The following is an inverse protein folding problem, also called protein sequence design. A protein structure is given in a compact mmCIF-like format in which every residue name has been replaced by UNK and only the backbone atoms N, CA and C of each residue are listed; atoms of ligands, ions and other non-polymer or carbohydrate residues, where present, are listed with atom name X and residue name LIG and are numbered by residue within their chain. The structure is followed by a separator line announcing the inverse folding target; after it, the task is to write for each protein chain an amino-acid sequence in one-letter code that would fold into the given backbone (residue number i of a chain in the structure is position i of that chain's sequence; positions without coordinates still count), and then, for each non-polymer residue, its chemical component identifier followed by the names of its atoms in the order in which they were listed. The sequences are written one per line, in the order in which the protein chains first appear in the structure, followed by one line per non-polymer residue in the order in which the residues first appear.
data_IF_401819517659
#
_entry.id   IF_401819517659
#
_cell.length_a   1.000
_cell.length_b   1.000
_cell.length_c   1.000
_cell.angle_alpha   90.00
_cell.angle_beta   90.00
_cell.angle_gamma   90.00
#
_symmetry.space_group_name_H-M   'P 1'
#
loop_
_entity.id
_entity.type
_entity.pdbx_description
1 polymer ?
#
# COMPACT_ATOMS: atom_id res chain seq x y z
N UNK A 1 3.92 0.80 6.20
CA UNK A 1 2.91 0.16 7.81
C UNK A 1 3.02 -1.36 7.87
N UNK A 2 2.90 -1.96 9.22
CA UNK A 2 3.10 -3.06 9.55
C UNK A 2 1.65 -3.57 9.98
N UNK A 3 1.11 -5.18 9.70
CA UNK A 3 0.05 -5.20 10.58
C UNK A 3 0.74 -6.42 11.44
N UNK A 4 -0.11 -7.20 12.45
CA UNK A 4 0.04 -8.67 12.82
C UNK A 4 -1.30 -9.14 12.90
N UNK A 5 -2.03 -10.00 11.96
CA UNK A 5 -3.34 -10.05 12.41
C UNK A 5 -3.42 -11.82 12.81
N UNK A 6 -4.47 -12.38 13.79
CA UNK A 6 -4.09 -13.75 14.18
C UNK A 6 -5.80 -14.84 13.36
N UNK A 7 -4.76 -15.31 12.47
CA UNK A 7 -5.92 -16.14 11.43
C UNK A 7 -6.87 -15.75 10.65
N UNK A 8 -7.71 -16.76 10.24
CA UNK A 8 -8.73 -15.57 9.67
C UNK A 8 -10.04 -15.03 10.40
N UNK A 9 -10.44 -14.89 11.21
CA UNK A 9 -10.82 -14.30 12.18
C UNK A 9 -10.29 -12.66 12.71
N UNK A 10 -8.64 -13.07 12.76
CA UNK A 10 -8.18 -11.76 13.06
C UNK A 10 -7.79 -11.19 11.62
N UNK A 11 -7.82 -11.62 10.59
CA UNK A 11 -7.46 -11.22 9.38
C UNK A 11 -9.82 -10.34 8.98
N UNK A 12 -10.18 -10.85 8.90
CA UNK A 12 -11.65 -10.79 8.96
C UNK A 12 -11.77 -9.15 10.21
N UNK A 13 -11.85 -9.11 10.89
CA UNK A 13 -11.66 -8.02 11.92
C UNK A 13 -10.64 -6.60 11.17
N UNK A 14 -10.41 -7.25 10.88
CA UNK A 14 -9.14 -6.02 10.37
C UNK A 14 -9.78 -5.61 8.67
N UNK A 15 -10.58 -6.20 7.92
CA UNK A 15 -11.07 -6.36 6.25
C UNK A 15 -11.16 -4.84 6.07
N UNK A 16 -12.04 -4.10 7.44
CA UNK A 16 -12.88 -3.22 6.87
C UNK A 16 -11.57 -1.44 6.65
N UNK A 17 -10.52 -1.44 7.42
CA UNK A 17 -9.58 -0.78 7.59
C UNK A 17 -8.42 -1.35 6.72
N UNK A 18 -8.12 -2.33 5.88
CA UNK A 18 -7.58 -3.00 5.12
C UNK A 18 -8.55 -2.37 3.81
N UNK A 19 -8.98 -2.34 3.40
CA UNK A 19 -10.64 -1.88 2.22
C UNK A 19 -9.59 -0.36 2.23
N UNK A 20 -10.06 0.69 3.20
CA UNK A 20 -9.90 1.69 3.47
C UNK A 20 -8.47 2.44 3.30
N UNK A 21 -7.76 1.65 3.65
CA UNK A 21 -5.91 1.57 3.63
C UNK A 21 -5.63 1.29 1.50
N UNK A 22 -6.29 0.26 1.32
CA UNK A 22 -6.49 0.25 0.25
C UNK A 22 -6.70 1.10 -1.15
N UNK A 23 -7.67 1.96 -0.73
CA UNK A 23 -8.36 2.81 -1.22
C UNK A 23 -7.64 4.35 -1.07
N UNK A 24 -6.74 4.45 0.19
CA UNK A 24 -5.97 5.51 0.73
C UNK A 24 -4.47 5.19 -0.37
N UNK A 25 -4.63 4.24 -1.13
CA UNK A 25 -2.89 3.88 -1.56
C UNK A 25 -1.82 3.85 -0.27
N UNK A 26 -2.13 3.38 0.64
CA UNK A 26 -0.96 3.02 1.72
C UNK A 26 -0.53 1.59 1.68
N UNK A 27 0.98 1.71 1.92
CA UNK A 27 1.60 0.96 1.60
C UNK A 27 1.93 0.13 3.25
N UNK A 28 1.36 -1.48 2.55
CA UNK A 28 0.84 -2.03 4.11
C UNK A 28 1.67 -3.77 3.92
N UNK A 29 2.44 -3.72 4.64
CA UNK A 29 2.59 -5.29 4.94
C UNK A 29 1.98 -5.72 5.93
N UNK A 30 1.12 -6.90 5.36
CA UNK A 30 -0.08 -7.11 6.47
C UNK A 30 0.39 -8.51 6.72
N UNK A 31 0.90 -9.12 8.19
CA UNK A 31 1.44 -10.16 8.53
C UNK A 31 -0.13 -11.33 8.95
N UNK A 32 -0.35 -12.47 8.71
CA UNK A 32 -1.55 -13.21 9.10
C UNK A 32 -0.78 -14.44 9.50
N UNK A 33 -1.05 -14.70 11.18
CA UNK A 33 -0.45 -16.22 11.57
C UNK A 33 -1.34 -17.15 10.86
N UNK A 34 -1.12 -18.51 10.75
CA UNK A 34 -1.97 -19.61 10.18
C UNK A 34 -1.13 -20.46 11.25
N UNK A 35 -2.13 -21.76 11.22
CA UNK A 35 -2.16 -22.95 11.74
C UNK A 35 -0.63 -23.50 11.15
N UNK A 36 0.42 -24.79 12.11
CA UNK A 36 1.37 -25.21 10.89
C UNK A 36 0.57 -25.94 9.80
N UNK A 37 1.46 -25.81 8.76
CA UNK A 37 1.21 -26.43 7.70
C UNK A 37 0.06 -28.25 7.92
N UNK A 38 0.90 -28.70 8.48
CA UNK A 38 0.41 -30.22 8.95
C UNK A 38 -0.68 -30.40 9.45
N UNK A 39 -1.27 -28.65 10.51
CA UNK A 39 -2.62 -29.28 11.35
C UNK A 39 -3.58 -28.13 10.56
N UNK A 40 -3.76 -27.47 9.49
CA UNK A 40 -4.42 -27.25 8.89
C UNK A 40 -5.23 -28.26 8.07
N UNK A 41 -4.83 -29.41 7.53
CA UNK A 41 -5.90 -30.53 7.42
C UNK A 41 -6.99 -31.11 8.05
N UNK A 42 -6.49 -30.52 9.45
CA UNK A 42 -7.20 -31.23 10.99
C UNK A 42 -8.59 -30.06 10.76
N UNK A 43 -8.63 -29.71 10.71
CA UNK A 43 -10.26 -28.19 10.05
C UNK A 43 -10.25 -28.19 11.34
N UNK A 44 -8.94 -27.16 12.54
CA UNK A 44 -9.68 -26.70 13.95
C UNK A 44 -10.33 -25.38 13.72
N UNK A 45 -11.09 -25.12 14.64
CA UNK A 45 -11.91 -24.38 14.67
C UNK A 45 -12.19 -22.21 14.57
N UNK A 46 -10.36 -22.37 14.19
CA UNK A 46 -10.08 -20.96 13.60
C UNK A 46 -9.69 -21.15 12.23
N UNK A 47 -9.71 -22.63 11.82
CA UNK A 47 -9.16 -22.64 10.41
C UNK A 47 -9.93 -21.79 9.32
N UNK A 48 -9.87 -21.63 8.40
CA UNK A 48 -10.31 -20.39 7.54
C UNK A 48 -9.33 -20.50 5.81
N UNK A 49 -10.06 -20.10 4.73
CA UNK A 49 -9.53 -19.32 3.41
C UNK A 49 -8.87 -17.94 3.88
N UNK A 50 -7.83 -17.99 4.35
CA UNK A 50 -7.23 -16.75 4.83
C UNK A 50 -6.76 -16.03 3.46
N UNK A 51 -6.31 -17.09 2.67
CA UNK A 51 -5.90 -16.29 1.02
C UNK A 51 -7.49 -15.92 0.51
N UNK A 52 -8.50 -16.25 0.75
CA UNK A 52 -9.57 -16.39 -0.10
C UNK A 52 -10.48 -14.49 0.68
N UNK A 53 -9.83 -14.53 2.04
CA UNK A 53 -10.06 -13.38 2.94
C UNK A 53 -9.54 -12.11 2.13
N UNK A 54 -8.31 -12.67 2.11
CA UNK A 54 -7.31 -11.19 1.98
C UNK A 54 -7.23 -10.91 0.54
N UNK A 55 -7.73 -11.23 -0.43
CA UNK A 55 -7.59 -11.25 -1.91
C UNK A 55 -8.03 -10.27 -2.20
N UNK A 56 -9.57 -9.58 -1.71
CA UNK A 56 -10.17 -8.24 -2.06
C UNK A 56 -9.39 -7.25 -1.42
N UNK A 57 -8.85 -7.39 -0.24
CA UNK A 57 -7.99 -6.21 0.14
C UNK A 57 -6.76 -5.81 -0.22
N UNK A 58 -6.02 -7.21 -0.61
CA UNK A 58 -4.22 -6.79 -1.08
C UNK A 58 -4.41 -7.10 -2.31
N UNK A 59 -3.29 -6.58 -2.87
CA UNK A 59 -2.49 -6.44 -4.39
C UNK A 59 -1.19 -7.85 -4.71
N UNK A 60 -1.12 -8.45 -3.20
CA UNK A 60 -0.34 -9.66 -3.33
C UNK A 60 -0.35 -10.49 -2.13
N UNK A 61 -1.03 -11.13 -2.07
CA UNK A 61 -1.28 -12.30 -1.25
C UNK A 61 -0.07 -13.87 -1.54
N UNK A 62 0.54 -14.27 -0.65
CA UNK A 62 1.18 -15.18 -0.62
C UNK A 62 1.69 -15.96 0.94
N UNK A 63 1.16 -17.38 0.96
CA UNK A 63 1.29 -18.23 1.92
C UNK A 63 2.86 -18.60 2.37
N UNK A 64 3.75 -18.19 3.17
CA UNK A 64 5.32 -19.34 3.42
C UNK A 64 4.84 -20.20 3.75
N UNK A 65 5.48 -21.19 2.39
CA UNK A 65 5.74 -22.92 3.09
C UNK A 65 6.71 -23.65 4.02
N UNK A 66 7.32 -22.88 3.94
CA UNK A 66 9.12 -23.01 4.93
C UNK A 66 9.56 -21.89 5.34
N UNK A 67 10.20 -22.06 7.41
CA UNK A 67 10.85 -21.86 7.36
C UNK A 67 11.92 -20.83 6.83
N UNK A 68 12.89 -22.09 6.34
CA UNK A 68 14.17 -21.28 4.95
C UNK A 68 13.06 -20.39 3.99
N UNK A 69 12.05 -20.21 3.72
CA UNK A 69 11.88 -19.23 2.65
C UNK A 69 11.36 -18.20 3.29
N UNK A 70 10.66 -17.56 4.53
CA UNK A 70 10.43 -16.49 5.57
C UNK A 70 11.22 -15.43 5.25
N UNK A 71 12.44 -15.31 4.93
CA UNK A 71 13.51 -14.16 5.03
C UNK A 71 12.96 -13.96 3.47
N UNK A 72 13.06 -14.59 2.39
CA UNK A 72 12.62 -14.14 0.97
C UNK A 72 11.12 -13.75 0.78
N UNK A 73 10.35 -14.79 1.38
CA UNK A 73 8.75 -14.21 1.07
C UNK A 73 9.08 -12.44 2.22
N UNK A 74 9.51 -12.17 3.41
CA UNK A 74 9.42 -11.21 3.83
C UNK A 74 9.86 -9.75 3.08
N UNK A 75 10.90 -10.25 2.40
CA UNK A 75 11.54 -9.42 1.48
C UNK A 75 10.21 -8.68 0.33
N UNK A 76 10.00 -10.30 -0.52
CA UNK A 76 9.47 -9.99 -1.40
C UNK A 76 7.94 -9.26 -1.08
N UNK A 77 7.05 -9.48 0.28
CA UNK A 77 6.71 -8.68 0.90
C UNK A 77 6.69 -6.86 0.64
N UNK A 78 7.57 -6.68 1.42
CA UNK A 78 8.12 -5.38 1.74
C UNK A 78 8.29 -4.89 0.12
N UNK A 79 8.82 -5.23 -0.50
CA UNK A 79 8.96 -4.82 -2.11
C UNK A 79 7.59 -4.17 -2.27
N UNK A 80 6.62 -5.13 -3.00
CA UNK A 80 5.17 -5.15 -3.16
C UNK A 80 4.69 -4.02 -2.18
N UNK A 81 4.35 -4.13 -0.58
CA UNK A 81 4.30 -2.94 -0.24
C UNK A 81 4.67 -1.64 -0.67
N UNK A 82 5.60 -1.76 -1.21
CA UNK A 82 6.93 -0.04 -1.31
C UNK A 82 6.94 0.40 -3.03
N UNK A 83 5.37 -0.52 -3.55
CA UNK A 83 5.75 0.08 -4.96
C UNK A 83 4.44 1.28 -5.20
N UNK A 84 4.91 2.49 -5.75
CA UNK A 84 4.46 3.48 -5.79
C UNK A 84 3.06 3.29 -6.61
N UNK A 85 1.74 3.80 -5.90
CA UNK A 85 1.60 4.61 -5.51
C UNK A 85 1.39 4.07 -3.85
N UNK A 86 1.47 3.06 -3.19
CA UNK A 86 1.52 2.17 -1.90
C UNK A 86 0.73 0.90 -2.36
N UNK A 87 0.50 -0.11 -2.31
CA UNK A 87 0.28 -1.47 -1.98
C UNK A 87 -0.10 -2.00 -0.77
N UNK A 88 -1.31 -2.92 -1.10
CA UNK A 88 -1.01 -3.93 0.74
C UNK A 88 -0.47 -4.97 0.01
N UNK A 89 0.44 -5.86 0.91
CA UNK A 89 0.95 -6.73 0.23
C UNK A 89 0.57 -7.91 1.89
N UNK A 90 0.16 -9.52 1.72
CA UNK A 90 -0.35 -10.11 3.05
C UNK A 90 0.57 -11.16 2.63
N UNK A 91 0.90 -11.64 3.58
CA UNK A 91 2.03 -12.61 3.79
C UNK A 91 1.46 -13.26 4.73
N UNK A 92 0.94 -14.96 4.50
CA UNK A 92 0.41 -15.65 5.53
C UNK A 92 1.69 -16.30 6.13
N UNK A 93 1.47 -16.39 7.38
CA UNK A 93 2.58 -17.52 7.92
C UNK A 93 2.00 -18.85 8.94
N UNK A 94 2.62 -19.51 7.92
CA UNK A 94 2.29 -20.71 9.38
C UNK A 94 2.89 -21.50 10.67
N UNK A 95 2.37 -21.53 11.77
CA UNK A 95 3.55 -21.72 12.70
C UNK A 95 4.60 -22.46 12.89
N UNK A 96 4.32 -23.52 11.44
CA UNK A 96 6.00 -24.64 11.64
C UNK A 96 7.02 -23.03 10.66
N UNK A 97 6.58 -21.77 10.15
CA UNK A 97 7.52 -20.93 10.11
C UNK A 97 8.46 -20.14 10.47
N UNK A 98 7.68 -20.00 12.13
CA UNK A 98 8.08 -19.43 12.85
C UNK A 98 8.98 -20.69 14.05
N UNK A 99 9.10 -21.87 14.22
CA UNK A 99 9.35 -22.76 15.26
C UNK A 99 10.77 -23.48 14.84
N UNK A 100 10.92 -23.94 13.58
CA UNK A 100 11.80 -23.91 12.52
C UNK A 100 12.78 -23.35 12.30
N UNK A 101 14.24 -23.94 11.89
CA UNK A 101 15.67 -23.16 11.91
C UNK A 101 15.41 -22.21 10.10
N UNK A 102 15.30 -20.99 10.77
CA UNK A 102 15.27 -20.09 9.20
C UNK A 102 16.28 -20.14 8.08
N UNK A 103 16.48 -19.48 7.61
CA UNK A 103 17.74 -19.15 6.21
C UNK A 103 18.21 -17.84 6.58
N UNK A 104 18.93 -17.50 5.53
CA UNK A 104 20.14 -16.02 5.85
C UNK A 104 19.36 -14.54 5.78
N UNK A 105 19.67 -14.01 6.07
CA UNK A 105 18.90 -12.29 6.11
C UNK A 105 18.91 -12.14 4.30
N UNK A 106 17.81 -11.79 3.57
CA UNK A 106 17.69 -11.00 2.71
C UNK A 106 17.43 -9.78 2.74
N UNK A 107 18.48 -9.36 1.45
CA UNK A 107 18.40 -7.74 1.32
C UNK A 107 17.37 -7.18 0.47
N UNK A 108 16.77 -6.25 0.61
CA UNK A 108 15.48 -5.42 -0.19
C UNK A 108 16.67 -4.37 -1.28
N UNK A 109 16.18 -4.58 -2.16
CA UNK A 109 16.48 -3.64 -2.59
C UNK A 109 15.52 -2.66 -3.62
N UNK A 110 14.62 -2.03 -2.94
CA UNK A 110 13.69 -1.05 -3.35
C UNK A 110 14.21 0.16 -5.06
N UNK A 111 13.37 -0.87 -6.06
CA UNK A 111 13.81 -0.07 -7.14
C UNK A 111 12.53 1.09 -7.39
N UNK A 112 12.33 2.18 -6.58
CA UNK A 112 11.96 2.98 -6.80
C UNK A 112 11.70 3.89 -8.71
N UNK A 113 11.64 3.35 -9.46
CA UNK A 113 11.27 3.77 -10.20
C UNK A 113 10.43 5.08 -10.50
N UNK A 114 11.06 6.34 -10.42
CA UNK A 114 9.59 7.54 -10.93
C UNK A 114 9.34 7.65 -12.37
N UNK A 115 8.29 7.50 -12.61
CA UNK A 115 7.68 7.93 -14.10
C UNK A 115 8.12 9.19 -14.00
N UNK A 116 9.39 9.26 -15.25
CA UNK A 116 9.26 10.75 -15.84
C UNK A 116 8.20 11.20 -16.80
N UNK A 117 7.59 12.37 -16.60
CA UNK A 117 6.31 12.84 -17.35
C UNK A 117 7.46 13.48 -18.74
N UNK A 118 6.79 13.18 -19.92
CA UNK A 118 7.12 13.67 -21.18
C UNK A 118 7.19 15.29 -20.88
N UNK A 119 7.78 16.37 -21.29
CA UNK A 119 7.77 17.74 -21.59
C UNK A 119 6.79 18.38 -22.37
N UNK A 120 6.31 17.14 -23.53
CA UNK A 120 5.19 17.65 -24.40
C UNK A 120 3.84 17.31 -23.22
N UNK A 121 3.49 16.17 -22.75
CA UNK A 121 2.46 16.00 -21.74
C UNK A 121 2.60 17.35 -20.36
N UNK A 122 3.74 17.57 -20.22
CA UNK A 122 3.57 18.76 -19.17
C UNK A 122 3.01 20.20 -20.11
N UNK A 123 3.41 20.65 -20.94
CA UNK A 123 3.12 21.64 -22.26
C UNK A 123 1.74 21.50 -22.36
N UNK A 124 1.45 20.80 -22.90
CA UNK A 124 -0.32 20.28 -23.10
C UNK A 124 -1.03 20.50 -21.84
N UNK A 125 -0.63 20.31 -20.36
CA UNK A 125 -1.63 20.19 -19.89
C UNK A 125 -1.38 21.75 -18.88
N UNK A 126 -0.34 22.62 -19.12
CA UNK A 126 -0.20 23.87 -18.96
C UNK A 126 -1.59 24.97 -19.95
N UNK A 127 -1.54 24.53 -21.14
CA UNK A 127 -1.94 25.29 -22.17
C UNK A 127 -3.56 25.00 -21.80
N UNK A 128 -3.84 23.73 -21.47
CA UNK A 128 -5.33 23.11 -21.10
C UNK A 128 -5.75 24.17 -19.24
N UNK A 129 -4.78 24.30 -18.84
CA UNK A 129 -5.08 25.13 -17.41
C UNK A 129 -5.23 26.84 -17.78
N UNK A 130 -4.21 27.23 -18.65
CA UNK A 130 -4.18 28.48 -19.49
C UNK A 130 -5.06 28.64 -20.21
N UNK A 131 -6.16 28.00 -20.71
CA UNK A 131 -7.33 28.20 -21.11
C UNK A 131 -8.79 28.12 -20.63
N UNK A 132 -8.83 27.11 -19.23
CA UNK A 132 -9.94 26.78 -18.54
C UNK A 132 -10.60 28.23 -18.47
N UNK A 133 -11.57 28.24 -18.19
CA UNK A 133 -12.53 29.30 -17.76
C UNK A 133 -12.37 29.21 -16.09
N UNK A 134 -12.83 27.91 -15.94
CA UNK A 134 -12.93 27.36 -14.34
C UNK A 134 -12.14 26.14 -13.89
N UNK A 135 -10.65 26.29 -13.66
CA UNK A 135 -10.23 25.35 -13.60
C UNK A 135 -10.34 25.16 -12.08
N UNK A 136 -9.89 23.64 -12.03
CA UNK A 136 -10.16 23.19 -10.51
C UNK A 136 -8.94 21.66 -10.21
N UNK A 137 -7.65 21.96 -9.55
CA UNK A 137 -7.03 21.00 -9.50
C UNK A 137 -7.19 20.01 -8.16
N UNK A 138 -7.57 18.55 -9.03
CA UNK A 138 -7.72 17.60 -7.85
C UNK A 138 -6.51 16.79 -7.67
N UNK A 139 -6.19 17.11 -6.24
CA UNK A 139 -4.69 16.56 -5.77
C UNK A 139 -5.14 14.73 -4.70
N UNK A 140 -3.95 13.93 -5.45
CA UNK A 140 -3.90 12.56 -4.53
C UNK A 140 -2.60 11.85 -4.75
N UNK A 141 -2.38 10.78 -3.54
CA UNK A 141 -1.30 10.31 -3.26
C UNK A 141 -0.22 11.05 -3.23
N UNK A 142 0.64 10.90 -4.13
CA UNK A 142 2.17 11.73 -3.46
C UNK A 142 1.83 13.15 -3.45
N UNK A 143 1.01 13.79 -4.74
CA UNK A 143 0.95 15.04 -4.90
C UNK A 143 0.78 15.72 -3.19
N UNK A 144 0.11 14.89 -2.09
CA UNK A 144 -0.36 15.72 -1.04
C UNK A 144 1.08 15.35 -0.07
N UNK A 145 1.97 15.02 -0.36
CA UNK A 145 3.08 15.35 0.57
C UNK A 145 4.12 16.82 0.28
N UNK A 146 4.57 17.04 1.71
CA UNK A 146 4.35 18.83 1.62
C UNK A 146 5.03 19.16 0.91
N UNK A 147 6.55 18.91 0.17
CA UNK A 147 7.02 19.21 -0.78
C UNK A 147 6.62 19.30 -2.34
N UNK A 148 5.59 18.42 -2.42
CA UNK A 148 4.70 18.75 -3.52
C UNK A 148 3.25 19.42 -3.35
N UNK A 149 3.13 19.57 -2.31
CA UNK A 149 1.91 20.87 -1.55
C UNK A 149 2.62 22.06 -1.91
N UNK A 150 3.58 22.37 -1.37
CA UNK A 150 4.26 23.78 -1.98
C UNK A 150 4.43 24.20 -3.10
N UNK A 151 4.89 23.29 -3.82
CA UNK A 151 5.09 23.42 -5.30
C UNK A 151 3.12 23.80 -6.54
N UNK A 152 2.44 22.72 -5.64
CA UNK A 152 1.31 23.02 -6.34
C UNK A 152 0.38 24.15 -5.90
N UNK A 153 0.82 24.67 -4.62
CA UNK A 153 0.19 26.24 -4.41
C UNK A 153 0.65 27.02 -4.94
N UNK A 154 1.84 27.11 -5.50
CA UNK A 154 2.75 28.18 -6.33
C UNK A 154 1.99 28.15 -7.58
N UNK A 155 1.83 26.94 -8.66
CA UNK A 155 0.76 26.78 -9.61
C UNK A 155 -0.77 27.11 -9.40
N UNK A 156 -1.40 26.57 -8.06
CA UNK A 156 -2.54 26.98 -7.96
C UNK A 156 -2.60 28.41 -7.98
N UNK A 157 -1.73 28.99 -7.30
CA UNK A 157 -1.76 30.98 -7.35
C UNK A 157 -1.82 31.35 -8.41
N UNK A 158 -0.95 31.06 -9.23
CA UNK A 158 -0.71 31.20 -10.72
C UNK A 158 -1.72 31.23 -11.81
N UNK A 159 -2.52 30.80 -11.62
CA UNK A 159 -3.13 30.47 -12.11
C UNK A 159 -5.21 30.79 -11.81
N UNK A 160 -4.55 31.11 -10.55
CA UNK A 160 -6.34 31.37 -9.85
C UNK A 160 -7.13 30.57 -9.48
N UNK A 161 -6.58 29.57 -9.22
CA UNK A 161 -7.52 27.98 -9.22
C UNK A 161 -7.91 27.38 -7.87
N UNK A 162 -8.75 27.13 -6.98
CA UNK A 162 -8.80 25.95 -6.16
C UNK A 162 -8.07 24.38 -6.19
N UNK A 163 -7.50 24.07 -5.28
CA UNK A 163 -7.48 22.97 -4.73
C UNK A 163 -8.55 21.95 -4.02
N UNK A 164 -8.34 20.62 -4.55
CA UNK A 164 -9.02 19.54 -3.86
C UNK A 164 -8.26 18.15 -3.53
N UNK A 165 -8.90 17.66 -2.96
CA UNK A 165 -8.24 16.46 -2.31
C UNK A 165 -9.72 15.39 -2.43
N UNK A 166 -9.21 14.08 -2.49
CA UNK A 166 -9.77 13.06 -2.57
C UNK A 166 -10.76 12.29 -1.21
N UNK A 167 -11.44 12.02 -0.66
CA UNK A 167 -11.93 11.62 0.64
C UNK A 167 -11.03 10.39 1.04
N UNK A 168 -9.99 9.23 0.03
CA UNK A 168 -9.13 8.41 0.87
C UNK A 168 -8.12 8.41 0.74
N UNK A 169 -7.53 9.13 1.28
CA UNK A 169 -5.89 9.71 1.34
C UNK A 169 -4.96 9.23 2.10
N UNK A 170 -4.10 8.44 2.75
CA UNK A 170 -3.62 8.41 3.39
C UNK A 170 -2.86 9.25 4.74
N UNK A 171 -2.40 10.42 3.96
CA UNK A 171 -2.08 11.42 4.58
C UNK A 171 -2.59 13.01 3.68
N UNK A 172 -2.60 14.03 4.46
CA UNK A 172 -2.71 15.27 3.99
C UNK A 172 -1.94 15.92 5.01
N UNK A 173 -1.23 16.81 4.58
CA UNK A 173 -0.31 17.78 5.64
C UNK A 173 -1.46 19.11 5.64
N UNK A 174 -1.16 19.63 6.17
CA UNK A 174 -2.50 20.94 6.33
C UNK A 174 -1.14 22.34 7.46
N UNK A 175 -1.54 23.38 6.98
CA UNK A 175 -0.52 24.41 7.93
C UNK A 175 -1.14 25.83 7.49
N UNK A 176 -0.64 26.67 8.19
CA UNK A 176 -0.75 28.26 8.27
C UNK A 176 -0.70 28.26 6.78
N UNK A 177 -1.80 29.21 6.26
CA UNK A 177 -2.11 30.04 5.12
C UNK A 177 -2.58 28.60 3.54
N UNK A 178 -3.15 27.77 4.17
CA UNK A 178 -3.60 26.62 3.38
C UNK A 178 -5.12 26.05 3.42
#
# INVERSE_FOLDING_TARGET
ASTLLHLGPGLANGLANLHNAKKAYSGIVNIVGEHALDHIKLNAPLTSDIEGIASPVSHWVKTSKSSKNIAKDGAEAIRHANVKPGKIATLILPGDTAWNEGNKIESIELNMKSNIVSSKLIDEAILQLQDAKNPLILVGGEALEENNLIKLAKVADKIGCPIKTDWFNARLDKGAGR
#
